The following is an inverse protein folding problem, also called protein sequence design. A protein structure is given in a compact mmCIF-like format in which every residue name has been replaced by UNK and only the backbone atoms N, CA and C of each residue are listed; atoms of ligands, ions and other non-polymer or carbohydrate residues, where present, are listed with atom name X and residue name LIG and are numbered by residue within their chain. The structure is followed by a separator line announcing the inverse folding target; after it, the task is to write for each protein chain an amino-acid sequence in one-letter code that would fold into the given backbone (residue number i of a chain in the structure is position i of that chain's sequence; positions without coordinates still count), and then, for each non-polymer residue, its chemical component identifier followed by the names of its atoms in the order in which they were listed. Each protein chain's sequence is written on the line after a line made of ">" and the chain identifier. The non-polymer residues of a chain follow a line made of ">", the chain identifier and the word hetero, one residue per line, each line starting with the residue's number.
data_IF_901863480223
#
_entry.id   IF_901863480223
#
_cell.length_a   1.000
_cell.length_b   1.000
_cell.length_c   1.000
_cell.angle_alpha   90.00
_cell.angle_beta   90.00
_cell.angle_gamma   90.00
#
_symmetry.space_group_name_H-M   'P 1'
#
loop_
_entity.id
_entity.type
_entity.pdbx_description
1 polymer ?
#
# COMPACT_ATOMS: atom_id res chain seq x y z
N UNK A 1 -5.08 6.78 12.16
CA UNK A 1 -4.26 8.05 12.85
C UNK A 1 -4.84 8.66 14.20
N UNK A 2 -4.62 8.15 15.52
CA UNK A 2 -5.28 8.64 16.47
C UNK A 2 -5.34 10.14 17.03
N UNK A 3 -4.36 10.83 16.64
CA UNK A 3 -3.81 12.31 16.71
C UNK A 3 -4.72 13.13 15.54
N UNK A 4 -5.29 12.41 14.49
CA UNK A 4 -6.18 13.46 13.74
C UNK A 4 -7.12 13.56 13.77
N UNK A 5 -7.90 12.38 14.69
CA UNK A 5 -9.29 12.14 14.95
C UNK A 5 -9.89 12.81 16.50
N UNK A 6 -8.59 13.05 17.44
CA UNK A 6 -9.23 13.76 19.15
C UNK A 6 -8.68 14.88 18.65
N UNK A 7 -8.31 15.61 17.57
CA UNK A 7 -7.77 17.01 17.76
C UNK A 7 -8.77 17.89 16.23
N UNK A 8 -9.69 16.88 15.34
CA UNK A 8 -10.77 17.14 14.18
C UNK A 8 -9.98 18.43 13.28
N UNK A 9 -8.38 18.06 12.79
CA UNK A 9 -7.42 18.91 12.66
C UNK A 9 -7.85 19.07 11.01
N UNK A 10 -7.73 20.33 10.05
CA UNK A 10 -8.28 20.39 9.01
C UNK A 10 -6.74 20.44 8.57
N UNK A 11 -6.63 19.95 7.04
CA UNK A 11 -5.38 19.44 6.58
C UNK A 11 -4.35 20.89 6.47
N UNK A 12 -5.09 22.22 6.70
CA UNK A 12 -4.25 23.43 6.67
C UNK A 12 -3.66 23.71 8.01
N UNK A 13 -4.61 23.26 9.32
CA UNK A 13 -3.80 23.35 10.52
C UNK A 13 -2.76 22.33 10.79
N UNK A 14 -2.49 20.76 10.44
CA UNK A 14 -1.62 20.02 10.43
C UNK A 14 -0.76 20.63 9.50
N UNK A 15 -0.72 21.35 8.67
CA UNK A 15 0.36 21.68 7.56
C UNK A 15 1.55 23.12 8.21
N UNK A 16 0.16 23.69 9.09
CA UNK A 16 1.18 24.97 9.97
C UNK A 16 1.87 24.36 11.51
N UNK A 17 1.17 23.60 12.05
CA UNK A 17 1.64 22.35 13.21
C UNK A 17 2.98 21.88 12.78
N UNK A 18 2.94 21.08 12.04
CA UNK A 18 4.22 20.75 11.86
C UNK A 18 4.96 21.45 10.77
N UNK A 19 4.65 22.25 10.07
CA UNK A 19 5.82 23.26 8.91
C UNK A 19 6.03 22.13 8.09
N UNK A 20 5.09 21.47 7.50
CA UNK A 20 4.77 20.93 6.03
C UNK A 20 4.14 21.42 5.17
N UNK A 21 4.49 21.38 3.91
CA UNK A 21 3.56 22.10 2.49
C UNK A 21 2.23 21.17 2.68
N UNK A 22 1.53 21.66 2.00
CA UNK A 22 -0.58 21.74 2.15
C UNK A 22 -0.44 20.21 1.10
N UNK A 23 0.39 20.18 0.41
CA UNK A 23 0.31 19.08 -0.65
C UNK A 23 1.14 17.41 0.03
N UNK A 24 2.16 17.91 0.96
CA UNK A 24 2.70 16.70 1.58
C UNK A 24 1.69 16.54 2.49
N UNK A 25 1.25 16.83 3.00
CA UNK A 25 -0.11 16.66 3.92
C UNK A 25 -0.97 15.80 3.68
N UNK A 26 -1.55 16.44 2.00
CA UNK A 26 -2.08 15.81 1.25
C UNK A 26 -2.32 14.08 1.26
N UNK A 27 -0.77 14.20 -0.07
CA UNK A 27 -0.28 13.26 -0.21
C UNK A 27 0.11 11.98 1.38
N UNK A 28 -0.04 12.29 1.80
CA UNK A 28 0.69 11.49 2.59
C UNK A 28 -1.25 11.33 3.63
N UNK A 29 -2.39 11.91 3.44
CA UNK A 29 -3.33 11.63 3.96
C UNK A 29 -3.99 10.32 2.79
N UNK A 30 -3.41 10.92 1.52
CA UNK A 30 -3.86 9.50 0.47
C UNK A 30 -3.34 8.79 0.53
N UNK A 31 -1.58 8.25 0.62
CA UNK A 31 -1.06 7.33 0.99
C UNK A 31 -1.58 6.37 2.16
N UNK A 32 -2.15 6.88 3.62
CA UNK A 32 -3.07 6.04 4.44
C UNK A 32 -4.14 5.68 4.08
N UNK A 33 -4.34 6.32 3.44
CA UNK A 33 -5.83 5.47 2.63
C UNK A 33 -5.28 3.93 1.75
N UNK A 34 -4.38 4.56 0.97
CA UNK A 34 -4.27 3.43 -0.01
C UNK A 34 -3.29 2.16 0.77
N UNK A 35 -2.99 2.14 2.04
CA UNK A 35 -2.00 1.47 3.08
C UNK A 35 -3.25 0.15 3.77
N UNK A 36 -4.70 0.30 3.15
CA UNK A 36 -5.43 -1.50 3.04
C UNK A 36 -4.14 -2.30 2.28
N UNK A 37 -3.87 -3.16 3.21
CA UNK A 37 -2.96 -4.21 2.48
C UNK A 37 -4.00 -4.67 1.49
N UNK A 38 -3.67 -4.74 0.45
CA UNK A 38 -3.97 -5.13 -0.82
C UNK A 38 -3.84 -6.97 -0.61
N UNK A 39 -4.90 -7.15 -0.07
CA UNK A 39 -5.72 -8.92 -0.11
C UNK A 39 -5.25 -8.87 -1.22
N UNK A 40 -4.40 -9.09 -2.15
CA UNK A 40 -4.50 -10.01 -3.26
C UNK A 40 -3.44 -11.13 -2.79
N UNK A 41 -4.47 -12.64 -2.48
CA UNK A 41 -4.30 -13.42 -2.28
C UNK A 41 -3.42 -13.69 -3.00
N UNK A 42 -1.85 -14.34 -2.20
CA UNK A 42 -0.72 -15.27 -2.30
C UNK A 42 -1.26 -16.39 -3.58
N UNK A 43 -0.84 -16.33 -4.84
CA UNK A 43 -0.98 -17.47 -5.56
C UNK A 43 -0.02 -18.08 -4.81
N UNK A 44 -0.09 -19.10 -3.98
CA UNK A 44 0.35 -20.59 -4.10
C UNK A 44 -0.08 -21.42 -4.97
N UNK A 45 1.33 -21.17 -6.12
CA UNK A 45 1.62 -21.97 -7.06
C UNK A 45 1.35 -23.21 -6.24
N UNK A 46 0.65 -24.44 -6.51
CA UNK A 46 1.33 -25.33 -6.02
C UNK A 46 3.41 -26.14 -7.37
N UNK A 47 3.74 -26.25 -6.27
CA UNK A 47 5.38 -26.52 -6.79
C UNK A 47 5.26 -27.71 -7.56
N UNK A 48 4.29 -28.86 -7.65
CA UNK A 48 4.60 -29.81 -8.03
C UNK A 48 3.97 -29.44 -9.56
N UNK A 49 2.67 -28.75 -9.36
CA UNK A 49 2.39 -28.38 -11.06
C UNK A 49 3.67 -27.11 -11.51
N UNK A 50 4.39 -26.22 -11.21
CA UNK A 50 5.64 -25.42 -11.55
C UNK A 50 6.41 -26.37 -12.36
N UNK A 51 7.00 -27.87 -11.14
CA UNK A 51 7.61 -28.56 -12.08
C UNK A 51 7.58 -29.04 -12.92
N UNK A 52 6.33 -29.50 -13.20
CA UNK A 52 5.68 -30.39 -14.45
C UNK A 52 6.02 -29.58 -15.36
N UNK A 53 5.34 -28.01 -15.32
CA UNK A 53 5.40 -27.16 -16.58
C UNK A 53 6.61 -27.06 -17.00
N UNK A 54 7.93 -26.83 -16.19
CA UNK A 54 9.23 -26.68 -15.92
C UNK A 54 9.90 -27.89 -17.16
N UNK A 55 9.24 -29.03 -16.66
CA UNK A 55 9.57 -30.40 -17.67
C UNK A 55 8.71 -30.41 -18.91
N UNK A 56 7.82 -29.92 -19.02
CA UNK A 56 7.49 -29.68 -20.40
C UNK A 56 7.57 -28.44 -20.85
N UNK A 57 8.07 -27.72 -20.38
CA UNK A 57 8.18 -26.34 -21.87
C UNK A 57 9.43 -25.77 -21.29
N UNK A 58 10.53 -26.17 -21.51
CA UNK A 58 11.83 -25.76 -20.63
C UNK A 58 12.39 -24.37 -21.78
N UNK A 59 11.65 -24.45 -22.30
CA UNK A 59 12.10 -22.85 -23.20
C UNK A 59 10.95 -21.88 -23.54
N UNK A 60 10.13 -22.04 -22.51
CA UNK A 60 8.69 -21.15 -22.41
C UNK A 60 9.34 -19.58 -21.14
N UNK A 61 10.67 -20.18 -20.27
CA UNK A 61 10.83 -19.67 -19.52
C UNK A 61 12.44 -19.09 -19.58
#
# INVERSE_FOLDING_TARGET
>A
MVYKEEHKLTIKQISVHFDVEIRISFCLANKLEACIPRHKPAIKMDENILLKDVEEFPDDY
#
